data_IF_918392035188
#
_entry.id   IF_918392035188
#
_cell.length_a   1.000
_cell.length_b   1.000
_cell.length_c   1.000
_cell.angle_alpha   90.00
_cell.angle_beta   90.00
_cell.angle_gamma   90.00
#
_symmetry.space_group_name_H-M   'P 1'
#
loop_
_entity.id
_entity.type
_entity.pdbx_description
1 polymer ?
#
# COMPACT_ATOMS: atom_id res chain seq x y z
N UNK A 1 -24.86 34.77 -19.52
CA UNK A 1 -23.80 33.99 -20.69
C UNK A 1 -22.77 33.80 -20.95
N UNK A 2 -22.83 32.09 -20.40
CA UNK A 2 -20.83 31.79 -20.72
C UNK A 2 -20.47 32.08 -22.01
N UNK A 3 -19.21 32.76 -22.60
CA UNK A 3 -18.67 32.34 -23.49
C UNK A 3 -18.65 31.54 -24.17
N UNK A 4 -18.17 30.09 -23.53
CA UNK A 4 -17.65 28.70 -23.61
C UNK A 4 -18.37 27.57 -22.87
N UNK A 5 -18.84 26.38 -23.12
CA UNK A 5 -19.70 25.66 -22.37
C UNK A 5 -18.42 23.99 -22.04
N UNK A 6 -17.73 24.37 -22.66
CA UNK A 6 -16.41 22.97 -22.58
C UNK A 6 -15.76 22.80 -23.38
N UNK A 7 -14.05 22.98 -23.19
CA UNK A 7 -13.24 22.56 -23.94
C UNK A 7 -12.69 21.49 -24.02
N UNK A 8 -12.90 20.46 -25.40
CA UNK A 8 -12.45 19.32 -24.96
C UNK A 8 -11.38 18.40 -26.36
N UNK A 9 -9.99 18.14 -25.63
CA UNK A 9 -9.00 18.09 -26.75
C UNK A 9 -8.50 16.75 -26.76
N UNK A 10 -8.98 15.74 -27.59
CA UNK A 10 -8.55 14.06 -27.70
C UNK A 10 -7.76 13.84 -28.68
N UNK A 11 -7.39 12.83 -28.30
CA UNK A 11 -6.89 12.03 -29.82
C UNK A 11 -6.20 12.85 -31.02
N UNK A 12 -5.55 13.64 -30.16
CA UNK A 12 -4.41 14.29 -31.50
C UNK A 12 -3.00 14.55 -30.85
N UNK A 13 -2.56 15.14 -32.02
CA UNK A 13 -0.55 15.24 -32.18
C UNK A 13 -0.71 16.44 -32.14
N UNK A 14 0.30 17.23 -31.41
CA UNK A 14 1.31 18.58 -31.72
C UNK A 14 2.59 18.63 -32.16
N UNK A 15 3.32 19.13 -32.96
CA UNK A 15 4.17 18.76 -33.38
C UNK A 15 5.52 20.06 -33.60
N UNK A 16 6.17 20.57 -33.54
CA UNK A 16 7.30 21.61 -34.09
C UNK A 16 6.22 22.57 -33.29
N UNK A 17 5.34 23.03 -32.17
CA UNK A 17 4.91 23.79 -31.87
C UNK A 17 6.17 25.04 -31.20
N UNK A 18 6.57 26.37 -31.70
CA UNK A 18 7.55 27.09 -30.70
C UNK A 18 6.43 27.78 -29.39
N UNK A 19 5.24 27.25 -29.52
CA UNK A 19 5.00 28.55 -27.80
C UNK A 19 3.79 27.33 -27.53
N UNK A 20 3.22 27.15 -26.40
CA UNK A 20 1.97 26.41 -25.74
C UNK A 20 0.87 25.31 -26.76
N UNK A 21 0.84 24.55 -27.34
CA UNK A 21 0.26 23.82 -27.91
C UNK A 21 -1.01 23.76 -27.28
N UNK A 22 -1.60 24.20 -26.03
CA UNK A 22 -2.78 24.87 -25.68
C UNK A 22 -2.68 25.73 -24.49
N UNK A 23 -2.94 26.85 -24.75
CA UNK A 23 -2.95 28.05 -23.82
C UNK A 23 -4.99 28.71 -23.26
N UNK A 24 -5.32 28.61 -22.19
CA UNK A 24 -7.03 28.50 -21.88
C UNK A 24 -6.68 29.25 -20.82
N UNK A 25 -7.49 30.09 -20.58
CA UNK A 25 -7.79 31.21 -19.66
C UNK A 25 -9.21 31.28 -19.23
N UNK A 26 -9.38 30.48 -18.17
CA UNK A 26 -10.58 30.85 -18.04
C UNK A 26 -10.51 32.45 -17.28
N UNK A 27 -11.84 32.85 -16.53
CA UNK A 27 -11.72 34.34 -15.78
C UNK A 27 -11.10 34.40 -14.77
N UNK A 28 -12.00 35.31 -13.73
CA UNK A 28 -11.48 35.55 -12.68
C UNK A 28 -13.02 35.68 -11.82
N UNK A 29 -14.08 35.30 -12.48
CA UNK A 29 -15.42 35.19 -11.64
C UNK A 29 -15.55 33.90 -10.83
N UNK A 30 -16.21 33.99 -9.31
CA UNK A 30 -16.42 33.39 -8.65
C UNK A 30 -17.69 33.06 -8.41
N UNK A 31 -18.55 33.60 -9.00
CA UNK A 31 -20.35 33.41 -9.01
C UNK A 31 -20.51 32.51 -10.13
N UNK A 32 -19.85 32.36 -11.03
CA UNK A 32 -20.52 31.60 -12.32
C UNK A 32 -18.91 29.88 -12.05
N UNK A 33 -19.26 28.83 -12.00
CA UNK A 33 -18.96 28.04 -12.48
C UNK A 33 -17.62 27.72 -13.87
N UNK A 34 -16.23 27.60 -13.66
CA UNK A 34 -15.53 27.82 -14.79
C UNK A 34 -16.38 26.35 -15.75
N UNK A 35 -15.94 26.71 -17.33
CA UNK A 35 -15.99 26.21 -18.25
C UNK A 35 -15.11 25.03 -17.79
N UNK A 36 -15.53 23.14 -18.16
CA UNK A 36 -14.99 22.11 -17.71
C UNK A 36 -13.73 22.29 -19.12
N UNK A 37 -12.23 22.03 -18.24
CA UNK A 37 -11.30 21.30 -19.51
C UNK A 37 -10.54 20.44 -19.51
N UNK A 38 -11.04 19.27 -20.58
CA UNK A 38 -10.61 17.93 -20.68
C UNK A 38 -9.79 18.08 -21.61
N UNK A 39 -8.12 17.55 -21.18
CA UNK A 39 -7.22 17.24 -21.94
C UNK A 39 -6.73 15.71 -22.36
N UNK A 40 -7.11 14.84 -22.99
CA UNK A 40 -6.69 13.44 -22.83
C UNK A 40 -6.27 12.93 -24.10
N UNK A 41 -5.35 11.71 -23.63
CA UNK A 41 -4.68 10.92 -25.20
C UNK A 41 -4.11 11.80 -26.35
N UNK A 42 -2.66 12.72 -26.00
CA UNK A 42 -2.30 13.37 -26.86
C UNK A 42 -0.79 13.52 -26.92
N UNK A 43 -0.26 13.33 -27.66
CA UNK A 43 0.99 13.16 -28.22
C UNK A 43 1.49 14.22 -29.11
N UNK A 44 2.65 14.63 -28.29
CA UNK A 44 3.66 15.74 -28.37
C UNK A 44 5.00 15.76 -28.58
N UNK A 45 5.55 15.91 -29.84
CA UNK A 45 6.81 16.02 -29.92
C UNK A 45 7.58 17.18 -30.82
N UNK A 46 8.42 17.00 -30.25
CA UNK A 46 9.32 18.52 -31.08
C UNK A 46 8.34 19.68 -30.58
N UNK A 47 8.09 19.77 -29.58
CA UNK A 47 7.76 21.55 -29.50
C UNK A 47 8.54 21.92 -27.97
N UNK A 48 8.15 23.29 -27.73
CA UNK A 48 8.44 23.74 -27.12
C UNK A 48 7.85 24.00 -25.47
N UNK A 49 9.05 23.59 -24.64
CA UNK A 49 8.35 23.71 -23.09
C UNK A 49 7.25 24.24 -22.70
N UNK A 50 6.37 24.35 -21.51
CA UNK A 50 4.83 24.88 -21.44
C UNK A 50 4.22 24.67 -22.74
N UNK A 51 4.11 23.08 -22.48
CA UNK A 51 2.93 22.54 -23.75
C UNK A 51 1.85 23.28 -23.59
N UNK A 52 1.22 22.66 -22.41
CA UNK A 52 0.10 23.33 -21.93
C UNK A 52 0.11 24.40 -20.83
N UNK A 53 -0.50 25.66 -20.88
CA UNK A 53 -0.97 26.61 -19.82
C UNK A 53 -2.47 26.86 -19.94
N UNK A 54 -3.07 25.95 -18.61
CA UNK A 54 -4.37 26.17 -18.04
C UNK A 54 -4.34 27.31 -17.12
N UNK A 55 -4.77 28.64 -17.66
CA UNK A 55 -5.15 29.57 -16.23
C UNK A 55 -6.49 29.72 -15.65
N UNK A 56 -6.44 29.69 -13.97
CA UNK A 56 -7.75 30.11 -13.51
C UNK A 56 -8.98 28.96 -13.94
N UNK A 57 -8.26 27.43 -14.13
CA UNK A 57 -9.32 26.91 -14.69
C UNK A 57 -9.85 25.51 -13.16
N UNK A 58 -11.02 26.16 -12.94
CA UNK A 58 -11.34 24.89 -11.97
C UNK A 58 -11.75 23.60 -12.34
N UNK A 59 -11.29 22.58 -11.91
CA UNK A 59 -11.76 21.38 -12.17
C UNK A 59 -11.06 20.75 -13.44
N UNK A 60 -10.12 21.58 -14.10
CA UNK A 60 -9.63 20.81 -15.44
C UNK A 60 -8.88 19.77 -15.29
N UNK A 61 -8.78 18.38 -16.26
CA UNK A 61 -8.16 17.00 -16.12
C UNK A 61 -7.21 17.48 -17.27
N UNK A 62 -5.89 16.96 -16.88
CA UNK A 62 -5.31 16.67 -17.89
C UNK A 62 -4.67 15.32 -17.91
N UNK A 63 -4.56 14.39 -18.78
CA UNK A 63 -4.40 13.18 -18.72
C UNK A 63 -3.94 12.19 -19.66
N UNK A 64 -3.44 10.69 -19.42
CA UNK A 64 -2.57 10.34 -20.90
C UNK A 64 -1.82 11.27 -22.39
N UNK A 65 -0.92 12.10 -21.32
CA UNK A 65 -0.41 12.55 -22.57
C UNK A 65 1.13 12.23 -22.88
N UNK A 66 1.52 12.05 -23.99
CA UNK A 66 2.84 11.67 -24.68
C UNK A 66 3.60 13.33 -24.48
N UNK A 67 4.91 13.95 -23.56
CA UNK A 67 5.79 14.68 -24.38
C UNK A 67 7.23 14.16 -24.18
N UNK A 68 7.48 14.73 -25.54
CA UNK A 68 8.79 13.77 -26.65
C UNK A 68 9.55 15.22 -27.17
N UNK A 69 10.75 14.91 -26.74
CA UNK A 69 11.80 15.88 -27.37
C UNK A 69 11.23 16.99 -27.53
N UNK A 70 11.02 17.45 -26.00
CA UNK A 70 11.17 18.82 -25.88
C UNK A 70 11.98 19.98 -25.97
N UNK A 71 11.80 21.52 -26.27
CA UNK A 71 12.99 22.61 -26.08
C UNK A 71 12.56 23.71 -25.97
N UNK A 72 13.84 24.25 -25.81
CA UNK A 72 13.82 26.13 -25.32
C UNK A 72 12.65 26.61 -26.22
N UNK A 73 11.70 27.37 -26.16
CA UNK A 73 10.89 28.21 -26.31
C UNK A 73 11.62 29.50 -27.41
N UNK A 74 12.68 29.93 -26.77
CA UNK A 74 13.09 31.14 -26.90
C UNK A 74 12.81 32.70 -26.76
N UNK A 75 11.53 32.62 -25.78
CA UNK A 75 10.38 33.13 -25.51
C UNK A 75 10.89 33.91 -23.79
N UNK A 76 11.19 32.64 -23.00
CA UNK A 76 11.22 33.07 -21.57
C UNK A 76 10.16 32.54 -20.83
N UNK A 77 9.87 31.73 -21.70
CA UNK A 77 8.53 30.63 -20.62
C UNK A 77 8.89 29.05 -20.77
N UNK A 78 10.02 28.92 -20.07
CA UNK A 78 10.71 27.75 -19.86
C UNK A 78 10.91 27.06 -18.85
N UNK A 79 10.08 27.29 -17.90
CA UNK A 79 10.29 27.38 -16.61
C UNK A 79 9.70 26.11 -16.17
N UNK A 80 9.04 25.43 -16.79
CA UNK A 80 7.87 24.09 -16.40
C UNK A 80 7.45 23.13 -17.86
N UNK A 81 7.28 22.00 -17.93
CA UNK A 81 7.16 21.62 -19.28
C UNK A 81 5.21 21.56 -19.03
N UNK A 82 4.95 21.93 -18.27
CA UNK A 82 3.28 22.38 -18.52
C UNK A 82 2.70 22.97 -16.91
N UNK A 83 1.73 23.83 -17.15
CA UNK A 83 1.37 24.12 -15.78
C UNK A 83 -0.21 24.30 -16.01
N UNK A 84 -0.93 23.83 -14.73
CA UNK A 84 -2.43 24.57 -14.70
C UNK A 84 -2.72 24.49 -13.90
N UNK A 85 -3.62 25.54 -13.58
CA UNK A 85 -4.23 26.05 -12.20
C UNK A 85 -5.82 26.27 -11.89
N UNK A 86 -6.23 25.99 -10.74
CA UNK A 86 -7.49 25.85 -10.24
C UNK A 86 -7.77 25.12 -9.20
N UNK A 87 -8.76 24.92 -8.26
CA UNK A 87 -8.63 24.04 -7.53
C UNK A 87 -9.69 23.14 -8.10
N UNK A 88 -9.36 21.86 -7.50
CA UNK A 88 -10.03 20.35 -8.02
C UNK A 88 -8.88 20.30 -9.34
N UNK A 89 -8.38 20.73 -9.73
CA UNK A 89 -7.61 20.42 -11.32
C UNK A 89 -6.42 19.40 -11.26
N UNK A 90 -6.27 18.70 -12.24
CA UNK A 90 -5.15 17.62 -11.87
C UNK A 90 -4.49 17.39 -13.12
N UNK A 91 -3.09 16.55 -12.57
CA UNK A 91 -2.21 16.43 -13.85
C UNK A 91 -2.29 14.85 -13.48
N UNK A 92 -2.14 13.71 -14.51
CA UNK A 92 -2.13 12.13 -14.18
C UNK A 92 -1.67 11.46 -15.47
N UNK A 93 -0.88 10.25 -15.26
CA UNK A 93 -0.78 9.70 -16.72
C UNK A 93 0.05 10.46 -17.28
N UNK A 94 1.08 10.41 -17.00
CA UNK A 94 2.26 11.77 -18.59
C UNK A 94 3.65 11.01 -18.27
N UNK A 95 3.57 11.01 -19.62
CA UNK A 95 4.96 10.63 -20.40
C UNK A 95 5.99 11.40 -20.18
N UNK A 96 7.37 11.82 -20.37
CA UNK A 96 8.05 12.79 -20.53
C UNK A 96 9.38 12.39 -21.10
N UNK A 97 9.50 12.36 -22.23
CA UNK A 97 11.24 11.64 -22.73
C UNK A 97 11.80 12.02 -23.37
N UNK A 98 12.78 12.22 -23.06
CA UNK A 98 14.07 13.92 -23.98
C UNK A 98 13.36 14.69 -23.66
N UNK A 99 12.94 15.46 -22.27
CA UNK A 99 12.70 16.86 -22.27
C UNK A 99 13.28 17.75 -21.31
N UNK A 100 13.16 18.96 -21.41
CA UNK A 100 13.87 20.21 -20.40
C UNK A 100 13.64 19.30 -19.19
N UNK A 101 15.05 19.47 -18.26
CA UNK A 101 14.59 18.97 -16.45
C UNK A 101 13.86 20.60 -16.05
N UNK A 102 12.55 20.31 -16.40
CA UNK A 102 11.90 21.32 -15.46
C UNK A 102 10.49 21.14 -15.04
N UNK A 103 9.89 20.89 -14.66
CA UNK A 103 8.49 20.70 -13.34
C UNK A 103 7.43 20.75 -14.26
N UNK A 104 6.64 19.69 -14.13
CA UNK A 104 5.26 19.98 -14.41
C UNK A 104 4.40 20.39 -13.12
N UNK A 105 3.64 21.40 -13.36
CA UNK A 105 3.08 22.50 -11.77
C UNK A 105 1.62 22.10 -11.99
N UNK A 106 1.21 21.72 -10.77
CA UNK A 106 -0.43 21.97 -10.65
C UNK A 106 -0.06 23.44 -9.42
N UNK A 107 -1.02 24.18 -9.72
CA UNK A 107 -0.79 26.00 -8.69
C UNK A 107 -2.20 26.37 -8.48
N UNK A 108 -2.59 26.92 -7.42
CA UNK A 108 -3.76 27.30 -7.08
C UNK A 108 -4.89 26.44 -6.82
N UNK A 109 -4.94 25.02 -5.94
CA UNK A 109 -5.63 24.41 -5.89
C UNK A 109 -5.33 23.32 -6.21
N UNK A 110 -4.28 23.09 -7.98
CA UNK A 110 -4.07 22.07 -8.65
C UNK A 110 -3.65 21.44 -8.17
N UNK A 111 -3.37 19.60 -8.65
CA UNK A 111 -2.72 18.50 -8.23
C UNK A 111 -1.92 17.82 -9.26
N UNK A 112 -0.47 17.31 -9.03
CA UNK A 112 -0.38 16.53 -9.67
C UNK A 112 0.07 14.95 -9.44
N UNK A 113 -0.30 13.99 -9.90
CA UNK A 113 -0.28 12.62 -8.83
C UNK A 113 1.44 12.12 -9.86
N UNK A 114 2.20 12.57 -9.29
CA UNK A 114 3.99 12.27 -9.42
C UNK A 114 3.64 10.47 -9.28
N UNK A 115 2.95 9.77 -8.94
CA UNK A 115 3.46 8.43 -9.37
C UNK A 115 2.73 7.78 -10.66
N UNK A 116 2.21 8.72 -11.54
CA UNK A 116 2.18 8.48 -12.74
C UNK A 116 2.89 9.10 -13.57
N UNK A 117 3.87 9.57 -13.34
CA UNK A 117 4.38 10.20 -14.48
C UNK A 117 5.69 9.02 -14.62
N UNK A 118 6.03 8.72 -16.30
CA UNK A 118 6.70 7.71 -16.35
C UNK A 118 8.07 7.73 -17.12
N UNK A 119 8.46 8.46 -17.42
CA UNK A 119 9.88 9.03 -18.23
C UNK A 119 10.40 7.68 -19.65
N UNK A 120 9.54 6.96 -20.12
CA UNK A 120 9.72 6.18 -21.00
C UNK A 120 9.45 6.65 -22.58
N UNK A 121 10.66 5.78 -22.82
CA UNK A 121 10.70 6.07 -24.46
C UNK A 121 9.71 5.70 -25.27
N UNK A 122 8.99 6.63 -25.77
CA UNK A 122 7.71 5.74 -26.62
C UNK A 122 8.15 4.83 -27.51
N UNK A 123 9.08 4.83 -28.15
CA UNK A 123 9.63 3.69 -29.10
C UNK A 123 8.71 4.48 -30.65
N UNK A 124 8.89 5.12 -30.88
CA UNK A 124 7.99 5.61 -32.27
C UNK A 124 8.54 5.44 -33.47
N UNK A 125 7.60 4.71 -34.07
CA UNK A 125 8.06 3.86 -35.67
C UNK A 125 9.00 4.97 -36.77
N UNK A 126 8.83 6.25 -36.45
CA UNK A 126 9.69 7.24 -37.46
C UNK A 126 9.44 8.78 -37.22
N UNK A 127 9.68 8.97 -36.06
CA UNK A 127 9.34 10.45 -35.32
C UNK A 127 9.26 11.47 -36.28
N UNK A 128 10.71 11.09 -36.67
CA UNK A 128 10.80 12.53 -38.21
C UNK A 128 10.50 12.22 -39.24
N UNK A 129 9.54 11.52 -39.13
CA UNK A 129 8.27 11.45 -40.47
C UNK A 129 7.15 11.76 -40.32
N UNK A 130 6.86 12.13 -38.69
CA UNK A 130 6.05 12.30 -38.33
C UNK A 130 4.80 11.03 -38.25
N UNK A 131 5.29 10.46 -38.26
CA UNK A 131 4.89 8.91 -37.49
C UNK A 131 5.02 8.47 -36.30
N UNK A 132 3.52 9.03 -35.17
CA UNK A 132 3.93 8.30 -33.86
C UNK A 132 3.56 7.56 -33.06
N UNK A 133 3.26 6.29 -34.47
CA UNK A 133 3.07 5.02 -34.12
C UNK A 133 3.66 4.19 -33.35
N UNK A 134 2.75 3.54 -32.24
CA UNK A 134 4.72 3.23 -30.92
C UNK A 134 4.50 2.03 -31.52
N UNK A 135 5.62 1.68 -31.73
CA UNK A 135 6.12 -0.22 -31.59
C UNK A 135 5.65 -0.44 -30.73
N UNK A 136 5.40 -2.40 -31.33
CA UNK A 136 4.51 -3.55 -30.28
C UNK A 136 5.59 -3.35 -29.03
N UNK A 137 7.06 -3.22 -29.05
CA UNK A 137 7.43 -3.59 -27.44
C UNK A 137 7.73 -2.06 -26.68
N UNK A 138 6.85 -0.78 -26.95
CA UNK A 138 6.69 0.19 -26.39
C UNK A 138 5.98 -0.08 -24.80
N UNK A 139 6.39 0.55 -23.96
CA UNK A 139 5.59 0.16 -22.45
C UNK A 139 4.87 1.12 -21.94
N UNK A 140 4.61 1.74 -23.35
CA UNK A 140 3.59 3.12 -23.20
C UNK A 140 2.35 2.58 -23.26
N UNK A 141 1.81 1.25 -23.83
CA UNK A 141 0.68 0.65 -24.02
C UNK A 141 0.21 0.37 -22.54
N UNK A 142 -0.91 0.36 -22.39
CA UNK A 142 -1.71 -0.32 -21.05
C UNK A 142 -1.07 1.20 -20.13
N UNK A 143 -0.78 2.29 -20.34
CA UNK A 143 -0.84 3.18 -19.00
C UNK A 143 -1.29 4.30 -19.28
N UNK A 144 -2.49 4.35 -20.26
CA UNK A 144 -3.38 5.35 -19.63
C UNK A 144 -4.60 5.09 -19.05
N UNK A 145 -5.61 5.78 -18.59
CA UNK A 145 -6.20 6.57 -16.98
C UNK A 145 -7.54 5.19 -17.77
N UNK A 146 -7.65 4.63 -18.44
CA UNK A 146 -8.46 3.82 -18.81
C UNK A 146 -7.71 2.42 -19.44
N UNK A 147 -6.73 2.01 -19.32
CA UNK A 147 -6.36 1.02 -19.60
C UNK A 147 -5.56 0.58 -21.31
N UNK A 148 -5.34 1.98 -22.01
CA UNK A 148 -5.21 1.97 -23.36
C UNK A 148 -3.44 2.17 -22.95
N UNK A 149 -3.14 2.96 -24.42
CA UNK A 149 -1.79 3.14 -24.25
C UNK A 149 -2.45 4.84 -24.00
N UNK A 150 -0.52 5.00 -23.67
CA UNK A 150 -0.94 7.25 -22.94
C UNK A 150 -0.66 7.61 -24.84
N UNK A 151 -0.59 8.43 -24.66
CA UNK A 151 -0.73 9.36 -26.08
C UNK A 151 -2.00 9.24 -27.30
N UNK A 152 -1.81 9.89 -27.94
CA UNK A 152 -2.76 9.87 -29.28
C UNK A 152 -3.30 8.22 -29.30
N UNK A 153 -4.06 7.86 -29.32
CA UNK A 153 -4.81 6.51 -29.60
C UNK A 153 -4.52 6.63 -31.36
N UNK A 154 -4.50 7.14 -32.35
CA UNK A 154 -4.50 6.68 -33.47
C UNK A 154 -2.99 6.52 -33.88
N UNK A 155 -1.97 6.18 -32.55
CA UNK A 155 -1.13 6.19 -32.88
C UNK A 155 -0.29 4.52 -31.97
N UNK A 156 -1.62 4.42 -31.40
CA UNK A 156 -1.47 3.28 -30.22
C UNK A 156 -1.87 2.23 -31.08
N UNK A 157 -1.80 1.70 -32.66
CA UNK A 157 -2.61 0.85 -33.68
C UNK A 157 -1.94 -0.82 -33.50
N UNK A 158 -1.02 -1.18 -32.86
CA UNK A 158 -0.13 -2.32 -32.95
C UNK A 158 -0.53 -2.78 -31.84
N UNK A 159 -0.52 -4.33 -31.91
CA UNK A 159 -0.78 -4.86 -30.76
C UNK A 159 0.52 -4.96 -29.53
N UNK A 160 0.36 -4.60 -28.44
CA UNK A 160 1.83 -5.29 -27.70
C UNK A 160 2.07 -6.16 -27.46
N UNK A 161 3.78 -6.48 -27.40
CA UNK A 161 4.24 -7.43 -26.93
C UNK A 161 5.09 -7.49 -25.86
N UNK A 162 4.83 -6.68 -24.88
CA UNK A 162 5.56 -6.34 -23.44
C UNK A 162 4.61 -7.04 -22.88
N UNK A 163 4.92 -8.01 -21.73
CA UNK A 163 4.47 -9.03 -20.60
C UNK A 163 4.52 -7.92 -19.19
N UNK A 164 3.32 -8.04 -18.32
CA UNK A 164 3.28 -7.91 -17.11
C UNK A 164 3.37 -8.99 -16.21
N UNK A 165 3.57 -8.38 -14.99
CA UNK A 165 4.06 -9.46 -13.47
C UNK A 165 3.01 -8.83 -12.69
N UNK A 166 1.75 -9.61 -11.90
CA UNK A 166 1.42 -9.38 -11.16
C UNK A 166 1.83 -10.07 -9.71
N UNK A 167 1.95 -9.14 -8.70
CA UNK A 167 2.16 -10.10 -7.72
C UNK A 167 1.58 -9.21 -6.31
N UNK A 168 0.83 -10.58 -5.34
CA UNK A 168 -0.01 -10.70 -4.63
C UNK A 168 0.84 -11.06 -3.38
N UNK A 169 0.21 -10.52 -2.10
CA UNK A 169 0.79 -10.44 -0.85
C UNK A 169 -0.21 -11.32 -0.15
N UNK A 170 -0.23 -12.51 0.55
CA UNK A 170 -0.85 -13.10 1.71
C UNK A 170 -0.16 -12.82 2.75
N UNK A 171 -1.28 -12.30 3.81
CA UNK A 171 -0.72 -11.98 5.10
C UNK A 171 0.25 -10.89 5.31
N UNK A 172 1.39 -10.93 6.21
CA UNK A 172 2.08 -9.74 6.54
C UNK A 172 3.72 -9.58 5.94
N UNK A 173 3.89 -8.79 4.86
CA UNK A 173 4.93 -9.23 3.96
C UNK A 173 5.24 -8.12 2.93
N UNK A 174 6.28 -8.03 2.02
CA UNK A 174 6.51 -7.20 1.04
C UNK A 174 7.06 -8.18 0.04
N UNK A 175 7.39 -7.74 -1.31
CA UNK A 175 8.21 -8.02 -2.41
C UNK A 175 8.76 -7.09 -3.37
N UNK A 176 9.63 -7.29 -3.37
CA UNK A 176 10.72 -6.83 -4.25
C UNK A 176 10.85 -7.20 -5.49
N UNK A 177 11.32 -6.59 -6.60
CA UNK A 177 11.92 -7.04 -8.05
C UNK A 177 12.74 -6.24 -8.56
N UNK A 178 13.81 -7.61 -8.77
CA UNK A 178 14.80 -6.88 -9.74
C UNK A 178 15.11 -7.29 -10.72
N UNK A 179 14.77 -6.64 -12.14
CA UNK A 179 14.92 -5.32 -12.54
C UNK A 179 13.71 -4.89 -12.04
N UNK A 180 13.14 -3.56 -11.61
CA UNK A 180 11.84 -3.39 -11.57
C UNK A 180 10.65 -3.15 -12.91
N UNK A 181 9.92 -3.18 -12.79
CA UNK A 181 9.19 -3.12 -14.36
C UNK A 181 9.59 -1.56 -14.91
N UNK A 182 9.16 -1.67 -16.34
CA UNK A 182 9.50 -0.27 -17.33
C UNK A 182 7.88 0.04 -17.24
N UNK A 183 7.56 1.42 -16.48
CA UNK A 183 6.28 1.18 -16.02
C UNK A 183 5.05 0.19 -15.59
N UNK A 184 4.38 -0.23 -15.99
CA UNK A 184 3.82 -1.81 -15.56
C UNK A 184 4.12 -2.75 -16.35
N UNK A 185 5.62 -2.75 -17.11
CA UNK A 185 5.76 -4.38 -17.75
C UNK A 185 6.76 -4.63 -18.18
N UNK A 186 7.26 -5.16 -18.62
CA UNK A 186 8.61 -6.22 -18.80
C UNK A 186 9.08 -6.52 -20.55
N UNK A 187 10.10 -6.49 -20.60
CA UNK A 187 10.17 -6.80 -22.27
C UNK A 187 10.42 -8.67 -22.41
N UNK A 188 9.72 -9.30 -23.29
CA UNK A 188 9.49 -10.86 -23.18
C UNK A 188 11.07 -11.65 -23.02
N UNK A 189 11.12 -12.77 -22.34
CA UNK A 189 12.77 -13.02 -21.76
C UNK A 189 13.41 -12.28 -20.53
N UNK A 190 12.43 -11.51 -20.50
CA UNK A 190 13.26 -10.31 -18.76
C UNK A 190 13.38 -11.34 -17.49
N UNK A 191 14.49 -12.03 -16.88
CA UNK A 191 14.51 -12.67 -15.72
C UNK A 191 14.40 -11.84 -14.59
N UNK A 192 13.36 -11.89 -13.97
CA UNK A 192 13.18 -11.18 -12.75
C UNK A 192 13.73 -11.86 -11.38
N UNK A 193 14.30 -11.44 -10.84
CA UNK A 193 14.06 -12.05 -9.05
C UNK A 193 13.70 -11.14 -8.81
N UNK A 194 12.27 -12.16 -7.66
CA UNK A 194 11.52 -11.42 -6.68
C UNK A 194 12.14 -12.03 -5.74
N UNK A 195 12.17 -11.15 -4.52
CA UNK A 195 12.44 -11.66 -2.86
C UNK A 195 11.22 -11.09 -2.18
N UNK A 196 10.66 -12.09 -1.11
CA UNK A 196 9.79 -11.69 -0.18
C UNK A 196 10.81 -11.46 0.94
N UNK A 197 10.27 -10.30 1.45
CA UNK A 197 10.75 -9.83 2.78
C UNK A 197 8.97 -9.67 3.95
N UNK A 198 9.90 -10.32 5.07
CA UNK A 198 8.76 -10.78 5.42
C UNK A 198 8.93 -9.83 6.72
N UNK A 199 7.53 -9.23 7.31
CA UNK A 199 7.23 -7.99 8.85
C UNK A 199 7.84 -8.68 9.67
N UNK A 200 8.02 -7.87 10.93
CA UNK A 200 8.28 -8.65 12.24
C UNK A 200 7.38 -9.61 12.24
N UNK A 201 7.92 -10.78 12.91
CA UNK A 201 7.24 -11.96 13.52
C UNK A 201 6.63 -12.84 12.65
N UNK A 202 6.78 -12.11 11.13
CA UNK A 202 6.37 -13.40 9.88
C UNK A 202 7.23 -14.03 9.56
N UNK A 203 7.10 -14.83 8.53
CA UNK A 203 8.27 -15.65 7.83
C UNK A 203 7.85 -16.09 6.47
N UNK A 204 8.27 -15.83 5.06
CA UNK A 204 7.81 -16.31 3.73
C UNK A 204 7.59 -17.64 4.12
N UNK A 205 6.66 -18.24 3.80
CA UNK A 205 6.38 -19.61 3.84
C UNK A 205 6.44 -20.09 2.33
N UNK A 206 5.88 -19.95 1.12
CA UNK A 206 6.07 -20.14 -0.37
C UNK A 206 5.63 -19.08 -1.49
N UNK A 207 6.19 -19.08 -2.68
CA UNK A 207 5.46 -19.06 -3.82
C UNK A 207 4.77 -19.44 -4.03
N UNK A 208 3.28 -18.84 -4.93
CA UNK A 208 2.00 -19.86 -5.66
C UNK A 208 2.04 -18.92 -6.47
N UNK A 209 1.43 -19.60 -7.93
CA UNK A 209 1.26 -18.77 -9.50
C UNK A 209 1.96 -19.79 -10.61
N UNK A 210 2.69 -18.79 -11.04
CA UNK A 210 3.88 -18.62 -12.16
C UNK A 210 5.08 -19.38 -11.63
N UNK A 211 5.60 -18.43 -10.22
CA UNK A 211 6.37 -18.92 -9.23
C UNK A 211 6.03 -20.15 -8.00
N UNK A 212 6.89 -20.81 -7.76
CA UNK A 212 6.08 -21.87 -6.88
C UNK A 212 7.50 -22.55 -5.86
N UNK A 213 7.10 -22.65 -4.72
CA UNK A 213 8.34 -23.17 -3.89
C UNK A 213 8.60 -22.07 -2.65
N UNK A 214 9.40 -22.48 -1.91
CA UNK A 214 9.82 -21.74 -0.94
C UNK A 214 11.74 -20.99 -0.87
N UNK A 215 12.12 -21.38 -2.47
CA UNK A 215 13.39 -20.14 -2.49
C UNK A 215 13.15 -18.83 -2.16
N UNK A 216 13.83 -18.46 -1.34
CA UNK A 216 13.66 -16.71 -1.45
C UNK A 216 14.98 -16.39 -1.03
N UNK A 217 15.88 -15.50 -2.19
CA UNK A 217 15.20 -14.95 -3.82
C UNK A 217 14.69 -16.23 -4.30
N UNK A 218 13.66 -16.16 -5.31
CA UNK A 218 13.91 -16.89 -6.79
C UNK A 218 13.68 -16.01 -7.86
N UNK A 219 13.55 -16.37 -9.14
CA UNK A 219 13.83 -15.70 -10.19
C UNK A 219 12.61 -16.48 -11.60
N UNK A 220 11.71 -15.85 -11.79
CA UNK A 220 10.84 -15.74 -12.36
C UNK A 220 11.22 -15.17 -14.23
N UNK A 221 11.03 -16.33 -15.37
CA UNK A 221 11.24 -15.45 -16.59
C UNK A 221 9.86 -14.92 -16.89
N UNK A 222 10.24 -14.16 -18.35
CA UNK A 222 8.62 -12.74 -18.38
C UNK A 222 8.53 -13.81 -19.66
N UNK A 223 8.02 -14.77 -19.91
CA UNK A 223 7.74 -15.41 -21.45
C UNK A 223 6.26 -15.07 -21.86
N UNK A 224 5.59 -14.59 -20.70
CA UNK A 224 4.25 -14.63 -20.74
C UNK A 224 3.56 -13.32 -19.95
N UNK A 225 2.01 -12.97 -19.63
CA UNK A 225 1.89 -12.39 -18.59
C UNK A 225 1.91 -13.44 -17.11
N UNK A 226 2.44 -12.60 -16.20
CA UNK A 226 2.95 -13.93 -15.27
C UNK A 226 1.65 -13.02 -13.56
N UNK A 227 1.52 -14.38 -12.98
CA UNK A 227 0.80 -13.48 -11.61
C UNK A 227 1.75 -14.53 -10.39
N UNK A 228 2.07 -13.79 -9.38
CA UNK A 228 2.69 -14.69 -8.41
C UNK A 228 2.57 -13.92 -7.12
N UNK A 229 2.09 -14.83 -6.50
CA UNK A 229 1.41 -14.34 -5.08
C UNK A 229 3.03 -15.32 -3.41
N UNK A 230 3.35 -14.13 -2.56
CA UNK A 230 3.66 -14.58 -2.09
C UNK A 230 3.00 -14.79 -0.56
N UNK A 231 3.33 -15.79 -0.01
CA UNK A 231 2.29 -16.44 1.54
C UNK A 231 3.70 -16.19 2.52
N UNK A 232 3.35 -15.29 3.52
CA UNK A 232 3.38 -15.01 4.47
C UNK A 232 3.15 -15.56 5.95
N UNK A 233 3.59 -16.27 7.18
CA UNK A 233 2.89 -17.06 8.04
C UNK A 233 3.72 -16.19 9.24
N UNK A 234 2.68 -16.16 9.96
CA UNK A 234 2.89 -15.61 11.24
C UNK A 234 4.48 -16.56 12.08
N UNK A 235 5.33 -16.39 12.19
CA UNK A 235 6.61 -17.21 13.12
C UNK A 235 5.42 -17.02 14.77
N UNK A 236 5.00 -18.20 14.69
CA UNK A 236 4.38 -18.76 16.27
C UNK A 236 5.83 -18.75 16.73
N UNK A 237 6.30 -18.19 18.03
CA UNK A 237 7.07 -19.04 18.79
C UNK A 237 7.57 -20.33 19.39
N UNK A 238 7.65 -21.14 18.19
CA UNK A 238 7.58 -22.59 18.17
C UNK A 238 9.30 -22.82 18.33
N UNK A 239 10.38 -22.33 19.24
CA UNK A 239 10.77 -23.58 19.50
C UNK A 239 10.54 -24.99 19.28
N UNK A 240 11.36 -25.64 18.50
CA UNK A 240 11.08 -26.93 18.08
C UNK A 240 11.29 -27.65 18.79
N UNK A 241 11.40 -27.72 20.23
CA UNK A 241 11.02 -28.44 21.07
C UNK A 241 10.03 -28.56 21.78
N UNK A 242 9.15 -29.62 22.52
CA UNK A 242 8.04 -29.51 22.98
C UNK A 242 8.86 -28.80 24.55
N UNK A 243 8.32 -27.77 24.43
CA UNK A 243 7.85 -26.86 25.85
C UNK A 243 6.34 -26.55 26.00
N UNK A 244 5.55 -27.77 25.79
CA UNK A 244 4.28 -28.44 26.94
C UNK A 244 5.26 -27.89 28.16
N UNK A 245 4.89 -27.22 29.06
CA UNK A 245 5.66 -26.95 30.53
C UNK A 245 5.31 -28.30 31.32
N UNK A 246 6.79 -28.33 31.45
CA UNK A 246 7.43 -29.69 32.32
C UNK A 246 6.58 -30.23 33.35
N UNK A 247 6.19 -28.67 33.89
CA UNK A 247 5.94 -28.68 35.40
C UNK A 247 4.52 -27.88 35.60
N UNK A 248 3.82 -27.95 36.81
CA UNK A 248 3.14 -26.83 37.14
C UNK A 248 3.58 -25.82 37.81
N UNK A 249 3.17 -24.67 37.50
CA UNK A 249 4.05 -23.78 38.06
C UNK A 249 2.59 -22.61 37.65
N UNK A 250 2.67 -21.58 38.91
CA UNK A 250 1.82 -20.09 38.77
C UNK A 250 3.03 -19.32 39.87
N UNK A 251 2.87 -17.74 38.34
CA UNK A 251 3.66 -16.95 38.85
C UNK A 251 2.99 -16.05 39.49
N UNK A 252 3.70 -14.96 40.23
CA UNK A 252 3.07 -14.02 41.01
C UNK A 252 2.30 -13.49 40.03
N UNK A 253 1.17 -12.55 40.53
CA UNK A 253 0.09 -12.33 39.48
C UNK A 253 0.62 -10.87 39.71
N UNK A 254 0.22 -10.27 38.69
CA UNK A 254 1.08 -8.63 37.93
C UNK A 254 -0.27 -7.78 37.47
N UNK A 255 -0.57 -6.89 37.64
CA UNK A 255 -0.13 -5.98 38.68
C UNK A 255 0.29 -6.67 40.19
N UNK A 256 0.78 -6.12 40.88
CA UNK A 256 0.79 -6.41 42.97
C UNK A 256 1.32 -5.72 43.66
N UNK A 257 0.95 -4.50 43.82
CA UNK A 257 -0.73 -3.98 44.25
C UNK A 257 -1.53 -3.81 42.72
N UNK A 258 -3.00 -3.57 43.00
CA UNK A 258 -3.76 -3.63 41.75
C UNK A 258 -4.54 -3.27 41.98
N UNK A 259 -5.31 -2.19 40.56
CA UNK A 259 -6.28 -1.72 40.87
C UNK A 259 -7.08 -1.76 39.35
N UNK A 260 -8.81 -2.30 39.11
CA UNK A 260 -8.89 -3.12 40.24
C UNK A 260 -8.93 -4.76 39.58
N UNK A 261 -7.81 -4.57 38.76
CA UNK A 261 -7.48 -6.04 37.53
C UNK A 261 -6.01 -6.10 38.03
N UNK A 262 -5.70 -7.84 37.94
CA UNK A 262 -5.05 -8.58 38.28
C UNK A 262 -4.91 -9.59 37.25
N UNK A 263 -3.44 -9.93 36.76
CA UNK A 263 -3.66 -11.36 35.97
C UNK A 263 -2.68 -12.37 36.60
N UNK A 264 -3.05 -13.62 36.43
CA UNK A 264 -2.38 -14.91 37.19
C UNK A 264 -1.87 -15.73 35.88
N UNK A 265 -0.95 -15.66 35.46
CA UNK A 265 -0.02 -16.49 34.43
C UNK A 265 0.08 -18.15 35.32
N UNK A 266 -0.14 -18.81 34.83
CA UNK A 266 0.33 -20.75 35.26
C UNK A 266 0.12 -21.32 34.03
N UNK A 267 0.98 -23.05 34.23
CA UNK A 267 1.47 -23.90 33.38
C UNK A 267 0.99 -24.82 33.61
N UNK A 268 0.65 -25.41 32.62
CA UNK A 268 0.12 -27.28 33.32
C UNK A 268 0.47 -27.62 32.14
N UNK A 269 1.17 -28.78 32.52
CA UNK A 269 2.20 -29.55 32.31
C UNK A 269 1.29 -31.34 31.14
N UNK A 270 0.34 -31.43 31.32
CA UNK A 270 -0.55 -32.64 31.13
C UNK A 270 -2.22 -32.31 31.79
N UNK A 271 -3.31 -32.89 31.09
CA UNK A 271 -4.53 -32.50 31.49
C UNK A 271 -4.43 -32.96 32.40
N UNK A 272 -5.55 -31.75 33.18
CA UNK A 272 -5.21 -31.99 34.73
C UNK A 272 -6.37 -30.88 35.01
N UNK A 273 -7.03 -30.90 35.94
CA UNK A 273 -7.99 -30.32 37.01
C UNK A 273 -7.48 -28.98 37.79
N UNK A 274 -7.28 -28.00 37.25
CA UNK A 274 -7.47 -26.55 38.06
C UNK A 274 -8.29 -26.05 38.55
N UNK A 275 -7.78 -25.66 39.60
CA UNK A 275 -8.54 -25.00 41.00
C UNK A 275 -7.74 -23.67 40.97
N UNK A 276 -7.98 -22.81 40.85
CA UNK A 276 -7.99 -21.43 41.32
C UNK A 276 -8.55 -20.37 42.08
N UNK A 277 -8.65 -19.78 43.28
CA UNK A 277 -9.65 -19.61 44.29
C UNK A 277 -8.92 -18.35 44.92
N UNK A 278 -9.57 -17.46 45.48
CA UNK A 278 -9.33 -16.26 45.89
C UNK A 278 -10.11 -16.10 47.25
N UNK A 279 -9.33 -15.95 48.42
CA UNK A 279 -9.49 -15.78 49.70
C UNK A 279 -9.36 -14.89 49.94
N UNK A 280 -10.39 -14.36 51.20
CA UNK A 280 -10.27 -13.10 52.23
C UNK A 280 -8.94 -13.60 53.59
N UNK A 281 -8.45 -12.45 54.06
CA UNK A 281 -7.41 -12.94 55.64
C UNK A 281 -8.01 -13.62 56.13
N UNK A 282 -9.61 -13.72 56.20
CA UNK A 282 -10.02 -14.57 57.44
C UNK A 282 -10.42 -15.84 57.02
N UNK A 283 -9.77 -16.36 55.72
CA UNK A 283 -10.08 -17.20 54.66
C UNK A 283 -11.22 -17.99 54.41
N UNK A 284 -12.35 -17.05 53.81
CA UNK A 284 -13.74 -17.25 53.30
C UNK A 284 -13.77 -17.42 51.99
N UNK A 285 -13.77 -17.79 51.06
CA UNK A 285 -14.11 -18.34 49.59
C UNK A 285 -14.56 -16.67 48.97
N UNK A 286 -13.95 -15.82 48.51
CA UNK A 286 -14.01 -14.98 47.45
C UNK A 286 -14.81 -15.04 46.25
N UNK A 287 -13.62 -15.57 45.19
CA UNK A 287 -13.91 -15.80 43.87
C UNK A 287 -13.47 -17.22 43.49
N UNK A 288 -14.14 -17.78 42.52
CA UNK A 288 -13.57 -18.92 41.87
C UNK A 288 -13.14 -18.49 40.71
N UNK A 289 -11.67 -18.17 40.06
CA UNK A 289 -11.40 -18.13 38.83
C UNK A 289 -11.29 -19.19 37.73
N UNK A 290 -10.82 -20.00 38.05
CA UNK A 290 -10.87 -21.42 37.46
C UNK A 290 -11.18 -22.53 38.51
N UNK A 291 -12.54 -24.13 37.61
CA UNK A 291 -12.69 -24.82 38.56
C UNK A 291 -13.22 -26.18 37.19
N UNK A 292 -11.47 -26.08 36.60
CA UNK A 292 -12.00 -27.29 35.84
C UNK A 292 -10.89 -27.92 34.64
N UNK A 293 -10.86 -28.57 33.76
CA UNK A 293 -10.16 -29.44 33.33
C UNK A 293 -9.19 -28.38 32.23
N UNK A 294 -8.05 -28.34 32.55
CA UNK A 294 -6.92 -27.82 31.61
C UNK A 294 -6.28 -29.11 30.58
N UNK A 295 -6.08 -28.49 29.33
CA UNK A 295 -5.11 -29.55 28.16
C UNK A 295 -3.87 -28.85 28.89
N UNK A 296 -2.65 -29.55 28.10
CA UNK A 296 -1.56 -29.21 28.84
C UNK A 296 -0.96 -27.67 27.73
N UNK A 297 -0.47 -26.74 28.47
CA UNK A 297 -0.51 -25.81 28.10
C UNK A 297 0.14 -24.26 28.91
N UNK A 298 0.07 -23.29 28.53
CA UNK A 298 0.38 -21.84 29.52
C UNK A 298 -0.79 -21.19 29.16
N UNK A 299 -1.40 -20.83 31.03
CA UNK A 299 -2.59 -20.14 30.86
C UNK A 299 -2.51 -18.75 31.00
N UNK A 300 -3.79 -17.69 31.10
CA UNK A 300 -3.82 -16.50 31.34
C UNK A 300 -5.40 -16.47 31.97
N UNK A 301 -5.43 -16.07 33.72
CA UNK A 301 -7.09 -15.68 33.63
C UNK A 301 -7.30 -14.15 34.82
N UNK A 302 -7.38 -13.33 34.19
CA UNK A 302 -7.86 -12.54 35.03
C UNK A 302 -8.72 -11.70 36.54
N UNK A 303 -8.61 -10.99 37.51
CA UNK A 303 -9.46 -11.12 38.34
C UNK A 303 -9.70 -9.72 38.63
N UNK A 304 -10.72 -9.10 38.53
CA UNK A 304 -11.78 -7.53 38.14
C UNK A 304 -11.49 -6.94 39.82
N UNK A 305 -11.17 -7.76 40.69
CA UNK A 305 -11.67 -7.55 42.12
C UNK A 305 -13.36 -7.86 42.21
N UNK A 306 -13.83 -8.33 42.04
CA UNK A 306 -15.55 -8.97 42.51
C UNK A 306 -15.13 -9.95 42.90
N UNK A 307 -16.35 -10.73 43.64
CA UNK A 307 -16.78 -11.87 44.16
C UNK A 307 -17.19 -12.71 43.38
N UNK A 308 -17.77 -13.92 43.38
CA UNK A 308 -18.86 -15.30 42.82
C UNK A 308 -19.96 -14.35 42.44
N UNK A 309 -21.00 -13.32 43.14
CA UNK A 309 -21.93 -12.99 43.16
C UNK A 309 -22.04 -11.81 42.39
N UNK A 310 -20.50 -11.40 41.58
CA UNK A 310 -20.37 -10.03 40.29
C UNK A 310 -20.13 -8.55 41.51
N UNK A 311 -19.94 -8.91 42.80
CA UNK A 311 -19.83 -7.65 43.66
C UNK A 311 -18.69 -7.33 43.70
N UNK A 312 -18.34 -5.66 43.85
CA UNK A 312 -17.01 -5.71 43.97
C UNK A 312 -16.60 -6.15 45.88
N UNK A 313 -15.11 -6.35 45.57
CA UNK A 313 -14.80 -6.74 47.12
C UNK A 313 -14.01 -5.23 47.50
N UNK A 314 -13.49 -5.44 48.95
CA UNK A 314 -13.43 -4.20 49.44
C UNK A 314 -11.44 -4.22 49.60
N UNK A 315 -10.72 -3.20 49.46
CA UNK A 315 -9.68 -2.77 49.43
C UNK A 315 -8.74 -3.24 50.60
N UNK A 316 -7.75 -4.08 50.62
CA UNK A 316 -7.31 -4.73 50.88
C UNK A 316 -6.35 -6.14 50.85
N UNK A 317 -5.83 -6.84 51.32
CA UNK A 317 -4.92 -7.80 51.37
C UNK A 317 -5.83 -9.41 50.97
N UNK A 318 -5.30 -10.10 50.00
CA UNK A 318 -6.30 -11.44 49.73
C UNK A 318 -5.32 -12.50 49.75
N UNK A 319 -5.86 -13.50 49.61
CA UNK A 319 -4.97 -14.72 49.20
C UNK A 319 -5.33 -15.25 48.01
N UNK A 320 -4.66 -15.89 47.02
CA UNK A 320 -5.16 -16.77 46.42
C UNK A 320 -4.31 -18.38 46.61
N UNK A 321 -5.39 -19.69 46.11
CA UNK A 321 -4.40 -20.66 46.30
C UNK A 321 -4.62 -21.08 44.99
N UNK A 322 -3.38 -21.63 43.92
CA UNK A 322 -3.80 -22.51 43.08
C UNK A 322 -3.42 -24.24 43.67
N UNK A 323 -4.34 -24.96 42.74
CA UNK A 323 -4.11 -26.49 42.95
C UNK A 323 -4.24 -27.39 41.75
N UNK A 324 -3.54 -28.07 41.41
CA UNK A 324 -3.58 -28.76 40.29
C UNK A 324 -2.69 -30.47 40.80
N UNK A 325 -3.57 -31.22 40.91
CA UNK A 325 -3.08 -32.50 41.19
C UNK A 325 -2.47 -32.09 42.75
N UNK A 326 -1.11 -32.88 42.78
CA UNK A 326 -0.55 -32.75 43.88
C UNK A 326 0.28 -31.51 43.84
N UNK A 327 0.25 -30.69 42.98
CA UNK A 327 0.79 -28.69 42.84
C UNK A 327 -0.34 -28.15 44.12
N UNK A 328 0.33 -27.37 44.74
CA UNK A 328 -0.34 -26.39 46.26
C UNK A 328 0.39 -25.04 46.01
N UNK A 329 -0.24 -24.48 45.37
CA UNK A 329 0.51 -22.95 45.65
C UNK A 329 -0.22 -21.61 46.04
N UNK A 330 0.02 -21.14 47.27
CA UNK A 330 -0.63 -20.14 47.71
C UNK A 330 0.03 -18.90 47.98
N UNK A 331 -0.05 -17.75 47.33
CA UNK A 331 0.33 -16.20 47.26
C UNK A 331 -0.87 -15.54 47.79
N UNK A 332 0.09 -14.09 48.24
CA UNK A 332 -0.52 -13.16 49.12
C UNK A 332 -1.09 -12.45 47.27
N UNK A 333 -1.91 -11.44 47.82
CA UNK A 333 -2.13 -9.98 46.98
C UNK A 333 -2.65 -8.64 47.48
N UNK A 334 -2.34 -7.50 46.99
CA UNK A 334 -3.07 -6.01 47.61
C UNK A 334 -3.58 -5.65 46.47
N UNK A 335 -5.07 -5.57 46.70
CA UNK A 335 -6.32 -4.59 45.98
C UNK A 335 -5.91 -2.94 46.55
N UNK A 336 -5.80 -2.35 45.97
CA UNK A 336 -5.64 -0.76 45.95
C UNK A 336 -6.85 -0.29 44.78
N UNK A 337 -8.11 0.84 45.75
CA UNK A 337 -8.80 1.37 45.11
C UNK A 337 -8.84 2.60 45.44
#
# INVERSE_FOLDING_TARGET
>A
DRALDSLIIRNCSFTNIDAECVRYYSDLDTLTADAPVFLEHITINNSATRVFFLKNSGGAVVRDIIVSNSRQSGHGRDADIMEIQGNGSTITHIDTFNVLPVPIKGTKGATVAEEFLYGIDPQYEAADSLNYTLLPNSHLYGLGSDGEAIGDLNWATNTPVTVSLTVAVVDSGSVTLSPPPIGLTYDPGTVVTLTAIPEANWEFLEWTGDLTGNNNPDSLTMDGHKSVTAIFKLMVGIDNDSALPKVFDISPNYPNPFNPSTNFNFQVPKVSVVSLVVYNILGQKVRTLANQSFEPGFYKIAWDGRNDLGSSVATGIYIYRFEAENFVKIQKMILMK
#
